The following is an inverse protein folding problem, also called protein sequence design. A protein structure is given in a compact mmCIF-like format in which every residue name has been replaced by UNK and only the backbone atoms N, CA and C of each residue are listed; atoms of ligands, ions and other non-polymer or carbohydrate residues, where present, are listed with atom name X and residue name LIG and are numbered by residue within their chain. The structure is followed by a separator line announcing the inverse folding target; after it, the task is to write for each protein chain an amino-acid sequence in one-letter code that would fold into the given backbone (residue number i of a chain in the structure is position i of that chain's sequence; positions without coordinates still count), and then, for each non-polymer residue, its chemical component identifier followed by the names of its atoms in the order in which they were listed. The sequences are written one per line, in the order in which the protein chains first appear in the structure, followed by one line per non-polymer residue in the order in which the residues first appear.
data_IF_120435082662
#
_entry.id   IF_120435082662
#
_cell.length_a   1.000
_cell.length_b   1.000
_cell.length_c   1.000
_cell.angle_alpha   90.00
_cell.angle_beta   90.00
_cell.angle_gamma   90.00
#
_symmetry.space_group_name_H-M   'P 1'
#
loop_
_entity.id
_entity.type
_entity.pdbx_description
1 polymer ?
#
# COMPACT_ATOMS: atom_id res chain seq x y z
N UNK A 1 45.58 8.57 17.59
CA UNK A 1 44.65 7.68 16.93
C UNK A 1 43.49 8.56 16.03
N UNK A 2 43.18 9.10 15.13
CA UNK A 2 42.21 9.50 14.22
C UNK A 2 41.20 8.64 14.13
N UNK A 3 39.93 8.88 14.59
CA UNK A 3 38.60 7.56 14.51
C UNK A 3 37.85 8.63 13.16
N UNK A 4 38.44 9.31 12.61
CA UNK A 4 37.62 9.90 11.16
C UNK A 4 38.18 9.26 9.70
N UNK A 5 38.73 8.26 9.64
CA UNK A 5 39.15 7.66 8.23
C UNK A 5 38.34 6.26 7.94
N UNK A 6 37.70 6.05 8.38
CA UNK A 6 36.92 4.67 7.79
C UNK A 6 35.32 4.80 6.98
N UNK A 7 34.95 6.35 7.58
CA UNK A 7 34.08 7.03 6.64
C UNK A 7 33.79 7.09 5.03
N UNK A 8 35.05 6.82 4.30
CA UNK A 8 35.20 7.20 2.90
C UNK A 8 35.46 6.19 2.34
N UNK A 9 35.26 5.11 1.91
CA UNK A 9 35.48 3.80 1.38
C UNK A 9 33.72 3.39 0.69
N UNK A 10 33.07 3.77 1.33
CA UNK A 10 31.31 3.42 0.75
C UNK A 10 30.96 3.55 -0.63
N UNK A 11 31.32 4.72 -1.33
CA UNK A 11 30.75 4.92 -2.73
C UNK A 11 32.08 4.44 -3.74
N UNK A 12 32.26 3.41 -3.69
CA UNK A 12 32.36 2.49 -4.84
C UNK A 12 31.34 3.04 -5.98
N UNK A 13 32.33 3.07 -6.75
CA UNK A 13 31.11 3.42 -8.69
C UNK A 13 29.60 3.76 -7.90
N UNK A 14 29.43 4.96 -7.65
CA UNK A 14 28.22 5.27 -6.94
C UNK A 14 27.11 4.34 -7.14
N UNK A 15 26.70 3.87 -5.83
CA UNK A 15 25.35 2.86 -5.43
C UNK A 15 24.42 2.85 -6.32
N UNK A 16 23.82 4.56 -6.40
CA UNK A 16 22.61 5.33 -7.05
C UNK A 16 22.68 4.88 -8.38
N UNK A 17 24.34 5.14 -9.03
CA UNK A 17 24.68 4.77 -10.48
C UNK A 17 23.80 3.71 -11.18
N UNK A 18 24.55 2.53 -10.03
CA UNK A 18 24.67 1.08 -10.31
C UNK A 18 23.31 0.96 -10.58
N UNK A 19 22.19 0.99 -9.90
CA UNK A 19 20.62 0.49 -9.67
C UNK A 19 20.09 1.67 -10.64
N UNK A 20 20.73 3.05 -10.77
CA UNK A 20 20.36 4.11 -11.78
C UNK A 20 20.17 3.31 -13.29
N UNK A 21 21.39 2.75 -13.66
CA UNK A 21 21.42 1.78 -15.31
C UNK A 21 20.89 0.46 -15.08
N UNK A 22 20.66 -0.13 -13.72
CA UNK A 22 20.39 -1.36 -14.34
C UNK A 22 18.56 -1.86 -14.39
N UNK A 23 18.34 -0.86 -14.19
CA UNK A 23 16.70 -0.24 -14.20
C UNK A 23 16.19 0.92 -14.95
N UNK A 24 17.42 0.91 -16.09
CA UNK A 24 16.70 1.73 -17.47
C UNK A 24 16.75 1.10 -18.19
N UNK A 25 16.97 -0.29 -18.52
CA UNK A 25 16.52 -1.16 -19.53
C UNK A 25 15.01 -1.41 -19.60
N UNK A 26 14.37 -0.64 -20.44
CA UNK A 26 13.05 -0.81 -21.05
C UNK A 26 13.20 -2.17 -21.67
N UNK A 27 12.57 -3.24 -22.26
CA UNK A 27 12.24 -3.64 -23.36
C UNK A 27 11.77 -2.69 -24.63
N UNK A 28 12.31 -2.99 -25.78
CA UNK A 28 11.71 -1.68 -26.79
C UNK A 28 10.72 -2.11 -26.48
N UNK A 29 9.98 -0.93 -26.50
CA UNK A 29 8.38 -0.51 -26.85
C UNK A 29 7.82 -0.64 -28.04
N UNK A 30 6.83 -1.36 -28.67
CA UNK A 30 6.81 -0.81 -29.94
C UNK A 30 6.13 1.07 -30.19
N UNK A 31 6.42 1.56 -30.86
CA UNK A 31 6.02 2.94 -31.08
C UNK A 31 4.72 3.33 -31.18
N UNK A 32 3.73 2.13 -31.24
CA UNK A 32 2.16 2.24 -31.84
C UNK A 32 1.57 0.84 -31.20
N UNK A 33 0.57 1.53 -29.72
CA UNK A 33 -0.24 0.78 -29.27
C UNK A 33 -0.95 -0.20 -29.55
N UNK A 34 -1.54 0.17 -30.75
CA UNK A 34 -2.12 -1.03 -31.54
C UNK A 34 -1.49 -2.38 -31.84
N UNK A 35 0.05 -2.56 -31.48
CA UNK A 35 1.21 -3.55 -31.31
C UNK A 35 1.34 -3.98 -30.22
N UNK A 36 0.77 -3.51 -29.29
CA UNK A 36 1.13 -4.32 -27.98
C UNK A 36 0.28 -5.57 -27.87
N UNK A 37 1.46 -6.85 -27.17
CA UNK A 37 0.54 -7.88 -26.79
C UNK A 37 -0.25 -7.61 -25.71
N UNK A 38 -1.75 -8.10 -25.67
CA UNK A 38 -2.62 -8.62 -24.98
C UNK A 38 -2.25 -8.51 -23.75
N UNK A 39 -1.16 -9.57 -23.12
CA UNK A 39 -1.37 -9.74 -22.07
C UNK A 39 -0.13 -8.05 -21.55
N UNK A 40 0.51 -7.85 -21.82
CA UNK A 40 0.56 -5.86 -21.61
C UNK A 40 -0.92 -5.16 -21.52
N UNK A 41 -1.91 -5.29 -21.91
CA UNK A 41 -3.39 -4.67 -21.61
C UNK A 41 -3.99 -4.93 -20.53
N UNK A 42 -4.00 -6.75 -20.65
CA UNK A 42 -4.79 -7.01 -19.21
C UNK A 42 -4.05 -7.10 -17.71
N UNK A 43 -5.58 -6.14 -17.24
CA UNK A 43 -4.92 -6.05 -15.43
C UNK A 43 -5.73 -7.33 -15.02
N UNK A 44 -4.60 -7.94 -13.85
CA UNK A 44 -4.56 -8.82 -12.96
C UNK A 44 -5.39 -8.30 -11.60
N UNK A 45 -6.43 -8.88 -11.03
CA UNK A 45 -6.60 -8.82 -10.04
C UNK A 45 -6.54 -9.72 -8.63
N UNK A 46 -6.23 -9.24 -7.37
CA UNK A 46 -5.91 -10.69 -6.27
C UNK A 46 -6.86 -10.79 -5.81
N UNK A 47 -7.59 -12.22 -6.03
CA UNK A 47 -8.80 -12.21 -4.69
C UNK A 47 -8.37 -13.83 -3.55
N UNK A 48 -9.07 -13.53 -3.17
CA UNK A 48 -9.22 -14.94 -1.56
C UNK A 48 -10.79 -15.08 -1.69
N UNK A 49 -11.23 -16.44 -2.66
CA UNK A 49 -12.53 -16.51 -2.53
C UNK A 49 -12.81 -17.65 -1.26
N UNK A 50 -12.20 -17.51 -0.69
CA UNK A 50 -12.68 -19.32 0.06
C UNK A 50 -12.49 -18.45 1.00
N UNK A 51 -12.19 -16.74 1.84
CA UNK A 51 -11.68 -16.79 3.07
C UNK A 51 -13.20 -15.58 3.11
N UNK A 52 -13.77 -15.66 4.37
CA UNK A 52 -14.49 -14.63 4.62
C UNK A 52 -14.77 -13.48 3.81
N UNK A 53 -16.16 -12.59 3.74
CA UNK A 53 -15.58 -11.78 2.50
C UNK A 53 -16.66 -10.81 3.56
N UNK A 54 -16.01 -9.24 3.55
CA UNK A 54 -17.07 -8.31 4.84
C UNK A 54 -16.93 -7.54 3.07
N UNK A 55 -18.06 -7.22 2.90
CA UNK A 55 -18.49 -5.83 1.96
C UNK A 55 -18.08 -4.68 2.77
N UNK A 56 -17.31 -4.08 2.19
CA UNK A 56 -17.56 -2.00 2.41
C UNK A 56 -18.67 -1.48 1.98
N UNK A 57 -19.12 -1.05 3.10
CA UNK A 57 -20.28 0.02 2.46
C UNK A 57 -19.83 1.58 1.45
N UNK A 58 -20.45 1.55 0.85
CA UNK A 58 -20.32 2.91 -0.21
C UNK A 58 -21.49 3.93 -0.21
N UNK A 59 -20.76 5.02 -0.18
CA UNK A 59 -21.85 6.41 0.15
C UNK A 59 -21.70 6.83 -1.16
N UNK A 60 -23.40 7.40 -1.29
CA UNK A 60 -22.99 7.64 -2.67
C UNK A 60 -23.06 9.16 -2.70
N UNK A 61 -23.36 10.06 -1.36
CA UNK A 61 -23.10 11.36 -1.30
C UNK A 61 -21.70 11.74 -0.30
N UNK A 62 -20.50 12.22 -1.38
CA UNK A 62 -19.12 12.39 -0.68
C UNK A 62 -19.35 14.20 -0.05
N UNK A 63 -19.13 14.04 1.25
CA UNK A 63 -19.19 15.68 1.33
C UNK A 63 -17.71 16.07 0.53
N UNK A 64 -17.92 17.34 0.25
CA UNK A 64 -16.42 17.84 -0.50
C UNK A 64 -15.75 18.74 0.84
N UNK A 65 -14.46 18.21 0.30
CA UNK A 65 -13.11 18.07 1.29
C UNK A 65 -12.41 19.12 0.24
N UNK A 66 -11.94 21.10 1.18
CA UNK A 66 -10.59 21.14 0.03
C UNK A 66 -9.17 21.01 -0.16
N UNK A 67 -9.28 20.33 -1.67
CA UNK A 67 -7.55 19.65 -1.70
C UNK A 67 -6.41 20.69 -0.90
N UNK A 68 -6.49 22.09 -1.31
CA UNK A 68 -5.28 22.94 -0.96
C UNK A 68 -5.25 22.85 0.49
N UNK A 69 -6.33 22.86 1.59
CA UNK A 69 -6.34 22.74 2.23
C UNK A 69 -5.87 21.44 3.33
N UNK A 70 -7.10 20.27 2.93
CA UNK A 70 -6.09 19.08 3.00
C UNK A 70 -4.65 18.96 2.92
N UNK A 71 -3.74 19.03 2.03
CA UNK A 71 -2.54 19.38 1.21
C UNK A 71 -1.97 20.54 2.51
N UNK A 72 -2.59 21.53 2.98
CA UNK A 72 -1.70 22.30 4.14
C UNK A 72 -1.87 21.62 5.70
N UNK A 73 -3.11 21.01 5.89
CA UNK A 73 -3.65 20.74 7.18
C UNK A 73 -2.51 19.02 7.10
N UNK A 74 -2.28 18.62 6.23
CA UNK A 74 -1.33 17.11 6.28
C UNK A 74 -0.39 16.98 7.00
N UNK A 75 -0.27 16.28 8.14
CA UNK A 75 0.72 15.69 9.02
C UNK A 75 0.92 14.49 9.25
N UNK A 76 1.94 14.11 10.08
CA UNK A 76 2.44 12.24 9.98
C UNK A 76 2.08 12.62 12.03
N UNK A 77 0.91 12.02 11.89
CA UNK A 77 0.69 12.39 13.48
C UNK A 77 0.92 10.58 14.19
N UNK A 78 1.29 11.09 14.78
CA UNK A 78 1.69 9.55 15.74
C UNK A 78 0.80 9.24 17.32
N UNK A 79 0.30 10.28 17.51
CA UNK A 79 -0.20 9.42 18.68
C UNK A 79 -1.85 9.76 18.34
N UNK A 80 -2.23 8.59 18.71
CA UNK A 80 -3.32 7.66 18.35
C UNK A 80 -4.38 7.63 19.86
N UNK A 81 -5.45 7.81 19.55
CA UNK A 81 -6.62 7.89 20.76
C UNK A 81 -6.63 6.08 20.93
N UNK A 82 -7.55 5.71 22.21
CA UNK A 82 -7.41 3.94 22.22
C UNK A 82 -8.68 3.14 21.47
N UNK A 83 -9.81 4.17 20.87
CA UNK A 83 -10.61 3.29 20.07
C UNK A 83 -10.04 3.02 18.37
N UNK A 84 -10.75 2.09 18.13
CA UNK A 84 -10.98 1.42 16.87
C UNK A 84 -11.33 2.97 15.45
N UNK A 85 -11.23 2.43 14.40
CA UNK A 85 -11.98 3.20 13.37
C UNK A 85 -12.84 2.85 12.73
N UNK A 86 -13.55 3.86 12.82
CA UNK A 86 -15.18 3.39 12.14
C UNK A 86 -15.28 2.76 11.19
N UNK A 87 -16.29 1.86 10.40
CA UNK A 87 -16.42 1.28 9.40
C UNK A 87 -16.81 1.78 7.79
N UNK A 88 -17.44 2.93 8.49
CA UNK A 88 -17.71 3.97 6.98
C UNK A 88 -16.31 4.75 6.94
N UNK A 89 -15.52 4.56 8.07
CA UNK A 89 -14.40 5.90 7.81
C UNK A 89 -13.65 4.87 7.15
N UNK A 90 -13.12 3.62 7.27
CA UNK A 90 -12.11 2.79 6.64
C UNK A 90 -12.86 2.83 5.46
N UNK A 91 -13.74 2.31 5.16
CA UNK A 91 -14.78 2.02 3.48
C UNK A 91 -14.16 3.00 2.63
N UNK A 92 -14.56 4.55 3.62
CA UNK A 92 -14.31 5.19 2.43
C UNK A 92 -12.58 5.73 2.59
N UNK A 93 -11.81 5.31 2.86
CA UNK A 93 -10.08 5.69 3.25
C UNK A 93 -9.77 4.56 2.45
N UNK A 94 -10.31 3.19 2.64
CA UNK A 94 -9.77 2.22 1.40
C UNK A 94 -9.91 2.43 -0.28
N UNK A 95 -11.63 3.11 -0.44
CA UNK A 95 -12.15 3.36 -1.67
C UNK A 95 -10.77 4.80 -2.27
N UNK A 96 -11.11 5.61 -1.34
CA UNK A 96 -10.40 7.20 -2.27
C UNK A 96 -9.04 6.92 -2.48
N UNK A 97 -8.51 5.58 -1.90
CA UNK A 97 -7.16 5.91 -1.76
C UNK A 97 -6.61 4.53 -2.51
N UNK A 98 -7.02 3.62 -2.96
CA UNK A 98 -6.77 2.29 -4.14
C UNK A 98 -8.16 2.08 -4.73
N UNK A 99 -9.42 2.54 -4.90
CA UNK A 99 -10.48 2.13 -5.10
C UNK A 99 -10.62 2.17 -6.92
N UNK A 100 -11.64 1.81 -7.36
CA UNK A 100 -11.53 1.57 -8.79
C UNK A 100 -12.75 3.35 -8.88
N UNK A 101 -12.16 3.89 -9.88
CA UNK A 101 -13.03 5.28 -10.41
C UNK A 101 -14.55 4.56 -11.32
N UNK A 102 -14.18 3.87 -12.43
CA UNK A 102 -14.66 3.44 -13.27
C UNK A 102 -15.21 2.26 -13.05
N UNK A 103 -16.82 1.61 -12.39
CA UNK A 103 -17.06 0.59 -12.39
C UNK A 103 -18.02 0.34 -13.30
N UNK A 104 -18.45 0.95 -13.75
CA UNK A 104 -19.79 1.10 -14.93
C UNK A 104 -19.06 0.96 -15.89
N UNK A 105 -17.98 1.05 -16.57
CA UNK A 105 -17.49 1.27 -17.99
C UNK A 105 -17.14 -0.36 -18.24
N UNK A 106 -18.11 -1.24 -18.98
CA UNK A 106 -18.00 -2.48 -19.64
C UNK A 106 -16.21 -2.34 -20.59
N UNK A 107 -15.93 -1.32 -21.19
CA UNK A 107 -14.66 -1.73 -21.97
C UNK A 107 -13.69 -0.98 -21.74
N UNK A 108 -13.29 -0.94 -20.45
CA UNK A 108 -12.07 0.40 -20.11
C UNK A 108 -11.68 -0.74 -19.03
N UNK A 109 -9.87 -0.03 -18.86
CA UNK A 109 -9.34 -0.39 -17.65
C UNK A 109 -9.74 0.01 -16.93
N UNK A 110 -9.91 -0.56 -15.79
CA UNK A 110 -10.64 0.24 -14.73
C UNK A 110 -9.24 0.52 -13.50
N UNK A 111 -10.02 2.04 -14.01
CA UNK A 111 -8.67 3.17 -13.21
C UNK A 111 -8.37 3.19 -12.15
N UNK A 112 -7.72 3.48 -11.39
CA UNK A 112 -7.62 3.35 -9.79
C UNK A 112 -7.80 5.34 -9.34
N UNK A 113 -7.85 5.56 -8.32
CA UNK A 113 -7.27 6.17 -7.42
C UNK A 113 -5.70 7.19 -7.58
N UNK A 114 -5.06 6.10 -7.93
CA UNK A 114 -3.71 7.05 -8.12
C UNK A 114 -3.43 6.65 -9.45
N UNK A 115 -2.47 6.75 -10.17
CA UNK A 115 -1.66 6.81 -11.66
C UNK A 115 -1.15 5.39 -11.76
N UNK A 116 -0.84 4.73 -12.68
CA UNK A 116 -0.04 3.64 -12.63
C UNK A 116 0.46 3.64 -14.21
N UNK A 117 1.80 3.15 -14.17
CA UNK A 117 2.82 2.85 -15.13
C UNK A 117 2.10 2.07 -16.40
N UNK A 118 1.63 2.37 -17.53
CA UNK A 118 0.96 1.38 -18.28
C UNK A 118 -0.38 0.92 -18.18
N UNK A 119 -1.16 1.81 -16.88
CA UNK A 119 -2.51 0.94 -16.04
C UNK A 119 -2.12 -0.62 -15.85
N UNK A 120 -0.98 -0.99 -15.26
CA UNK A 120 -0.66 -2.15 -14.78
C UNK A 120 -1.30 -2.16 -13.55
N UNK A 121 -1.07 -1.78 -12.84
CA UNK A 121 -1.80 -1.81 -11.08
C UNK A 121 -1.17 -2.76 -10.46
N UNK A 122 0.32 -2.79 -9.77
CA UNK A 122 0.70 -4.15 -9.77
C UNK A 122 0.82 -3.90 -7.86
N UNK A 123 -0.35 -3.10 -7.29
CA UNK A 123 0.12 -2.73 -5.84
C UNK A 123 -1.30 -3.57 -5.22
N UNK A 124 -0.83 -3.90 -4.47
CA UNK A 124 -2.41 -4.58 -3.59
C UNK A 124 -1.96 -4.29 -2.09
N UNK A 125 -3.22 -4.10 -1.32
CA UNK A 125 -3.21 -3.64 -0.15
C UNK A 125 -4.02 -4.21 0.65
N UNK A 126 -3.25 -4.67 2.27
CA UNK A 126 -3.77 -5.24 3.33
C UNK A 126 -4.47 -4.67 4.23
N UNK A 127 -4.82 -5.23 5.52
CA UNK A 127 -5.31 -4.16 6.23
C UNK A 127 -4.99 -4.96 7.61
N UNK A 128 -4.56 -4.44 8.67
CA UNK A 128 -4.28 -5.05 9.79
C UNK A 128 -5.03 -4.51 11.22
N UNK A 129 -6.08 -5.27 11.64
CA UNK A 129 -6.47 -4.24 12.58
C UNK A 129 -6.28 -4.67 13.91
N UNK A 130 -5.79 -3.50 14.78
CA UNK A 130 -5.35 -3.72 16.22
C UNK A 130 -6.45 -2.78 17.04
N UNK A 131 -7.18 -2.77 16.63
CA UNK A 131 -8.22 -2.52 17.53
C UNK A 131 -9.63 -2.72 16.42
N UNK A 132 -10.71 -3.75 16.75
CA UNK A 132 -11.49 -4.07 16.57
C UNK A 132 -12.59 -3.45 16.89
N UNK A 133 -13.85 -4.03 16.37
CA UNK A 133 -15.15 -3.68 16.62
C UNK A 133 -16.25 -5.32 16.38
N UNK A 134 -17.34 -5.09 15.96
CA UNK A 134 -18.02 -6.20 15.67
C UNK A 134 -18.07 -6.19 14.15
N UNK A 135 -18.44 -5.61 13.54
CA UNK A 135 -18.51 -4.86 11.76
C UNK A 135 -17.00 -5.62 11.12
N UNK A 136 -15.91 -5.28 12.53
CA UNK A 136 -14.33 -5.57 11.67
C UNK A 136 -13.73 -6.04 12.97
N UNK A 137 -13.41 -7.45 12.76
CA UNK A 137 -12.79 -8.07 13.88
C UNK A 137 -11.24 -7.71 13.45
N UNK A 138 -10.99 -8.08 15.01
CA UNK A 138 -9.31 -7.99 14.69
C UNK A 138 -8.81 -9.02 13.80
N UNK A 139 -7.64 -8.79 13.13
CA UNK A 139 -7.48 -9.63 11.95
C UNK A 139 -6.59 -9.04 10.94
N UNK A 140 -5.90 -9.64 9.85
CA UNK A 140 -5.01 -9.69 8.89
C UNK A 140 -6.13 -10.04 7.37
N UNK A 141 -6.52 -8.40 6.44
CA UNK A 141 -7.34 -8.45 5.84
C UNK A 141 -6.70 -8.30 4.52
N UNK A 142 -7.27 -8.52 3.33
CA UNK A 142 -6.64 -8.42 2.09
C UNK A 142 -8.04 -7.25 1.85
N UNK A 143 -7.56 -6.19 0.91
CA UNK A 143 -8.51 -5.52 0.14
C UNK A 143 -8.67 -5.79 -1.34
N UNK A 144 -10.19 -6.57 -1.58
CA UNK A 144 -10.52 -7.00 -2.61
C UNK A 144 -11.07 -5.52 -3.06
N UNK A 145 -10.38 -4.83 -4.26
CA UNK A 145 -10.86 -3.56 -5.22
C UNK A 145 -11.27 -3.86 -6.16
N UNK A 146 -12.16 -5.07 -6.51
CA UNK A 146 -13.59 -5.07 -7.60
C UNK A 146 -14.49 -5.29 -7.17
N UNK A 147 -14.39 -6.01 -5.71
CA UNK A 147 -15.80 -6.34 -4.74
C UNK A 147 -15.85 -4.63 -3.93
N UNK A 148 -14.89 -3.77 -3.37
CA UNK A 148 -14.63 -3.13 -2.48
C UNK A 148 -14.96 -4.15 -1.33
N UNK A 149 -14.29 -4.45 -1.01
CA UNK A 149 -14.24 -5.72 0.06
C UNK A 149 -13.21 -6.29 0.78
N UNK A 150 -13.08 -6.67 2.42
CA UNK A 150 -12.25 -6.97 2.49
C UNK A 150 -12.27 -8.77 3.10
N UNK A 151 -11.17 -9.30 2.37
CA UNK A 151 -11.09 -10.57 2.64
C UNK A 151 -10.25 -11.15 3.85
N UNK A 152 -10.89 -11.58 5.24
CA UNK A 152 -10.61 -11.85 6.49
C UNK A 152 -9.34 -13.12 5.75
N UNK A 153 -8.11 -13.00 6.14
CA UNK A 153 -6.98 -13.97 6.00
C UNK A 153 -6.81 -14.79 7.14
N UNK A 154 -6.24 -14.01 8.06
CA UNK A 154 -6.23 -14.35 9.94
C UNK A 154 -6.93 -13.91 10.71
N UNK A 155 -8.12 -14.13 11.19
CA UNK A 155 -8.63 -13.71 12.22
C UNK A 155 -7.42 -13.75 13.70
N UNK A 156 -7.62 -12.66 14.63
CA UNK A 156 -6.31 -12.87 15.67
C UNK A 156 -5.46 -11.62 16.23
N UNK A 157 -5.56 -11.09 17.31
CA UNK A 157 -4.85 -10.61 17.35
C UNK A 157 -3.17 -10.00 17.82
N UNK A 158 -2.37 -9.53 16.85
CA UNK A 158 -1.48 -9.14 16.10
C UNK A 158 -0.77 -7.80 16.87
N UNK A 159 -1.39 -7.02 17.77
CA UNK A 159 -0.63 -6.16 19.02
C UNK A 159 0.55 -6.75 19.86
N UNK A 160 0.09 -8.28 20.12
CA UNK A 160 1.51 -8.74 21.02
C UNK A 160 2.39 -9.12 20.07
N UNK A 161 2.49 -9.62 18.88
CA UNK A 161 3.26 -9.81 17.86
C UNK A 161 4.05 -8.93 17.45
N UNK A 162 3.73 -7.80 17.09
CA UNK A 162 4.31 -6.03 16.66
C UNK A 162 5.48 -6.10 18.10
N UNK A 163 5.06 -6.13 19.09
CA UNK A 163 5.56 -5.83 20.62
C UNK A 163 6.94 -6.96 20.50
N UNK A 164 6.74 -8.01 20.30
CA UNK A 164 7.69 -9.07 21.15
C UNK A 164 8.65 -8.62 19.56
N UNK A 165 8.33 -8.56 18.64
CA UNK A 165 9.15 -9.02 17.27
C UNK A 165 9.87 -7.94 16.75
N UNK A 166 10.11 -6.67 17.14
CA UNK A 166 10.11 -5.37 17.33
C UNK A 166 10.12 -5.08 15.46
N UNK A 167 9.11 -5.79 14.76
CA UNK A 167 9.36 -5.70 13.66
C UNK A 167 9.32 -4.21 12.62
N UNK A 168 9.01 -3.17 13.18
CA UNK A 168 9.21 -1.84 12.98
C UNK A 168 10.23 -1.14 12.95
N UNK A 169 11.42 -1.32 13.86
CA UNK A 169 12.57 -0.56 13.81
C UNK A 169 12.75 0.62 14.44
N UNK A 170 12.37 0.75 15.79
CA UNK A 170 11.95 1.07 16.72
C UNK A 170 10.73 2.16 16.69
N UNK A 171 10.15 1.93 15.73
CA UNK A 171 8.29 2.35 15.55
C UNK A 171 7.60 1.72 16.86
N UNK A 172 7.46 0.43 17.42
CA UNK A 172 6.85 -0.51 18.01
C UNK A 172 5.68 0.07 18.91
N UNK A 173 5.78 1.48 19.56
CA UNK A 173 4.71 2.04 20.56
C UNK A 173 4.03 2.48 19.03
N UNK A 174 4.02 3.11 18.17
CA UNK A 174 3.17 3.75 17.42
C UNK A 174 2.50 2.91 16.88
N UNK A 175 3.55 2.06 16.01
CA UNK A 175 2.46 0.39 15.89
C UNK A 175 1.72 0.05 16.83
N UNK A 176 2.23 -0.20 17.74
CA UNK A 176 1.06 -0.80 18.96
C UNK A 176 -0.28 0.00 19.15
N UNK A 177 0.26 1.25 19.02
CA UNK A 177 -1.08 2.39 19.35
C UNK A 177 -1.80 2.53 18.62
N UNK A 178 -1.50 2.05 17.47
CA UNK A 178 -2.63 2.32 15.93
C UNK A 178 -3.61 1.44 16.23
N UNK A 179 -4.71 2.00 15.26
CA UNK A 179 -6.40 1.05 15.42
C UNK A 179 -6.16 0.22 14.08
N UNK A 180 -5.27 0.82 13.19
CA UNK A 180 -5.07 -0.60 12.31
C UNK A 180 -3.53 -0.29 11.38
N UNK A 181 -3.19 -0.78 10.56
CA UNK A 181 -2.11 -0.94 9.63
C UNK A 181 -2.38 -1.37 8.60
N UNK A 182 -1.86 -0.17 7.59
CA UNK A 182 -1.82 -0.21 5.98
C UNK A 182 -0.73 -1.02 5.49
N UNK A 183 -0.80 -2.08 4.79
CA UNK A 183 0.34 -2.60 3.97
C UNK A 183 0.26 -2.42 2.72
N UNK A 184 1.04 -1.83 1.60
CA UNK A 184 1.61 -1.82 0.88
C UNK A 184 2.24 -2.66 -0.18
N UNK A 185 1.74 -3.62 -0.80
CA UNK A 185 2.83 -4.68 -0.99
C UNK A 185 2.77 -4.20 -2.67
N UNK A 186 3.42 -5.02 -3.50
CA UNK A 186 4.22 -4.93 -4.87
C UNK A 186 3.86 -6.24 -5.70
N UNK A 187 3.19 -6.80 -6.34
CA UNK A 187 3.29 -8.04 -6.98
C UNK A 187 3.96 -7.69 -8.32
N UNK A 188 5.15 -7.89 -8.80
CA UNK A 188 6.09 -7.14 -9.36
C UNK A 188 6.07 -7.29 -10.92
N UNK A 189 5.81 -8.95 -11.23
CA UNK A 189 5.25 -9.56 -12.25
C UNK A 189 4.21 -9.06 -13.40
N UNK A 190 3.13 -8.05 -12.52
CA UNK A 190 2.37 -7.47 -13.59
C UNK A 190 2.72 -6.33 -14.02
N UNK A 191 3.92 -5.47 -13.76
CA UNK A 191 4.70 -4.55 -14.44
C UNK A 191 5.84 -5.13 -15.27
N UNK A 192 6.12 -5.93 -14.77
CA UNK A 192 8.08 -6.86 -15.51
C UNK A 192 7.44 -6.95 -16.99
N UNK A 193 5.87 -7.72 -16.75
CA UNK A 193 6.04 -7.85 -18.03
C UNK A 193 5.70 -7.07 -19.47
N UNK A 194 5.81 -5.60 -19.16
CA UNK A 194 6.00 -4.80 -19.84
C UNK A 194 7.06 -4.25 -20.07
N UNK A 195 7.58 -3.76 -18.71
CA UNK A 195 8.69 -2.76 -18.37
C UNK A 195 9.97 -3.15 -18.46
N UNK A 196 10.16 -4.83 -18.24
CA UNK A 196 11.38 -5.69 -17.37
C UNK A 196 11.88 -4.87 -16.33
N UNK A 197 13.20 -5.17 -16.13
CA UNK A 197 14.16 -4.13 -14.69
C UNK A 197 13.49 -3.15 -14.05
N UNK A 198 13.30 -2.24 -15.05
CA UNK A 198 11.73 -0.84 -15.09
C UNK A 198 11.12 -0.94 -13.95
N UNK A 199 10.55 -2.03 -13.82
CA UNK A 199 9.16 -2.46 -13.32
C UNK A 199 9.61 -1.96 -11.64
N UNK A 200 10.79 -2.25 -11.24
CA UNK A 200 11.09 -2.29 -9.70
C UNK A 200 10.41 -0.53 -9.36
N UNK A 201 11.35 0.18 -10.25
CA UNK A 201 10.92 1.84 -9.75
C UNK A 201 9.47 2.14 -10.11
N UNK A 202 8.76 1.37 -11.29
CA UNK A 202 7.92 2.11 -10.93
C UNK A 202 6.48 1.50 -10.12
N UNK A 203 6.84 0.41 -10.07
CA UNK A 203 6.12 -0.13 -8.61
C UNK A 203 6.36 0.65 -7.40
N UNK A 204 7.79 1.07 -7.46
CA UNK A 204 7.67 2.17 -6.05
C UNK A 204 7.45 3.61 -6.13
N UNK A 205 7.70 3.86 -7.16
CA UNK A 205 6.50 5.19 -7.64
C UNK A 205 5.24 5.16 -7.38
N UNK A 206 4.50 4.06 -7.61
CA UNK A 206 2.95 4.24 -7.42
C UNK A 206 2.89 3.66 -5.91
N UNK A 207 3.45 2.88 -5.36
CA UNK A 207 3.37 2.73 -3.36
C UNK A 207 3.70 4.09 -2.82
N UNK A 208 4.46 4.99 -3.50
CA UNK A 208 4.48 6.45 -2.82
C UNK A 208 3.18 7.37 -3.34
N UNK A 209 2.51 7.34 -4.35
CA UNK A 209 1.23 7.75 -4.56
C UNK A 209 0.37 7.01 -4.00
N UNK A 210 -0.12 6.15 -3.76
CA UNK A 210 -1.13 5.47 -2.97
C UNK A 210 -0.76 5.96 -1.76
N UNK A 211 0.17 5.91 -1.20
CA UNK A 211 0.62 5.98 0.35
C UNK A 211 0.54 7.69 0.67
N UNK A 212 0.51 8.63 -0.33
CA UNK A 212 0.28 10.25 -0.26
C UNK A 212 -1.28 10.33 -0.34
N UNK A 213 -2.12 9.67 -1.03
CA UNK A 213 -3.62 9.60 -1.22
C UNK A 213 -4.10 8.95 0.72
N UNK A 214 -3.13 7.97 0.79
CA UNK A 214 -3.56 7.30 2.01
C UNK A 214 -3.52 8.32 3.32
N UNK A 215 -2.36 9.24 3.06
CA UNK A 215 -2.29 10.49 4.27
C UNK A 215 -3.45 11.36 3.77
N UNK A 216 -3.85 11.96 2.62
CA UNK A 216 -4.84 12.90 2.15
C UNK A 216 -6.14 12.66 2.50
N UNK A 217 -6.22 11.38 2.09
CA UNK A 217 -7.60 11.20 2.58
C UNK A 217 -8.11 10.76 3.98
N UNK A 218 -6.53 10.20 4.79
CA UNK A 218 -6.82 10.32 6.40
C UNK A 218 -6.91 11.35 7.00
N UNK A 219 -6.72 12.63 6.52
CA UNK A 219 -6.38 13.72 6.91
C UNK A 219 -7.92 14.73 6.46
N UNK A 220 -8.50 14.62 5.49
CA UNK A 220 -10.04 14.83 5.19
C UNK A 220 -10.60 13.89 6.02
N UNK A 221 -10.44 12.70 6.58
CA UNK A 221 -11.31 11.68 7.42
C UNK A 221 -10.70 12.22 9.01
N UNK A 222 -10.25 13.02 9.02
CA UNK A 222 -10.05 13.40 10.47
C UNK A 222 -9.06 12.53 10.85
N UNK A 223 -8.42 11.61 10.34
CA UNK A 223 -7.48 10.43 11.03
C UNK A 223 -6.14 11.13 11.00
N UNK A 224 -5.34 10.40 12.10
CA UNK A 224 -3.94 10.48 12.50
C UNK A 224 -3.09 9.07 10.86
N UNK A 225 -2.30 9.64 10.80
CA UNK A 225 -1.67 8.38 9.59
C UNK A 225 -0.50 8.67 9.92
N UNK A 226 0.82 7.70 9.97
CA UNK A 226 2.23 8.10 9.89
C UNK A 226 2.53 6.79 9.09
N UNK A 227 3.13 6.90 7.96
CA UNK A 227 3.92 5.99 7.30
C UNK A 227 5.48 6.06 8.11
N UNK A 228 5.75 4.33 7.74
CA UNK A 228 6.81 3.72 8.35
C UNK A 228 7.72 2.65 7.12
N UNK A 229 9.01 3.47 6.78
CA UNK A 229 9.40 3.00 5.97
C UNK A 229 10.86 1.77 6.29
N UNK A 230 10.64 1.86 7.52
CA UNK A 230 11.72 0.83 8.40
C UNK A 230 10.61 -0.41 9.12
N UNK A 231 10.61 -1.70 8.17
CA UNK A 231 10.17 -2.66 8.86
C UNK A 231 11.07 -4.08 8.15
N UNK A 232 10.89 -5.07 8.93
CA UNK A 232 11.48 -6.12 8.70
C UNK A 232 10.49 -6.82 7.77
N UNK A 233 11.39 -6.63 6.27
CA UNK A 233 10.23 -7.23 4.91
C UNK A 233 9.99 -9.05 5.38
N UNK A 234 10.88 -9.75 5.35
CA UNK A 234 10.67 -11.26 5.57
C UNK A 234 9.44 -11.69 6.59
N UNK A 235 9.85 -10.86 7.79
CA UNK A 235 8.24 -10.67 9.13
C UNK A 235 7.28 -10.57 8.52
N UNK A 236 7.04 -9.41 7.58
CA UNK A 236 5.86 -9.08 7.26
C UNK A 236 5.46 -9.95 6.04
N UNK A 237 6.41 -10.10 4.98
CA UNK A 237 6.01 -11.44 4.12
C UNK A 237 5.44 -12.33 4.63
N UNK A 238 5.61 -12.82 5.55
CA UNK A 238 5.43 -14.33 5.99
C UNK A 238 4.35 -14.04 7.00
N UNK A 239 4.04 -13.00 7.48
CA UNK A 239 3.06 -12.55 8.53
C UNK A 239 1.76 -12.29 7.44
N UNK A 240 2.22 -12.14 6.21
CA UNK A 240 0.72 -11.55 5.24
C UNK A 240 0.96 -13.32 4.79
N UNK A 241 1.60 -13.92 4.14
CA UNK A 241 2.04 -15.17 3.42
C UNK A 241 2.06 -15.29 2.14
N UNK A 242 2.92 -14.23 1.93
CA UNK A 242 3.06 -13.68 0.24
C UNK A 242 4.01 -14.81 0.09
N UNK A 243 4.06 -14.81 -1.79
CA UNK A 243 5.13 -15.69 -2.12
C UNK A 243 6.27 -14.62 -2.71
N UNK A 244 7.52 -14.59 -1.51
CA UNK A 244 8.19 -13.75 -2.11
C UNK A 244 8.85 -13.23 -3.12
N UNK A 245 8.45 -14.73 -4.15
CA UNK A 245 9.94 -14.39 -5.42
C UNK A 245 8.85 -13.42 -6.27
N UNK A 246 7.37 -13.17 -5.61
CA UNK A 246 6.15 -12.64 -6.66
C UNK A 246 5.74 -11.33 -5.98
N UNK A 247 5.63 -11.14 -4.51
CA UNK A 247 4.87 -10.55 -4.05
C UNK A 247 5.76 -9.83 -2.79
N UNK A 248 5.99 -8.40 -2.85
CA UNK A 248 6.37 -7.75 -1.41
C UNK A 248 6.44 -7.00 -0.74
N UNK A 249 5.97 -6.65 0.72
CA UNK A 249 6.03 -5.55 1.19
C UNK A 249 6.66 -4.32 0.82
N UNK A 250 6.27 -2.96 0.76
CA UNK A 250 7.05 -2.13 0.36
C UNK A 250 6.97 -0.70 1.49
N UNK A 251 5.23 -1.14 1.88
CA UNK A 251 5.42 0.42 2.40
C UNK A 251 3.86 -0.15 3.60
N UNK A 252 4.83 0.15 4.92
CA UNK A 252 3.46 0.23 6.06
C UNK A 252 2.90 1.69 6.84
N UNK A 253 1.69 1.59 7.19
CA UNK A 253 1.20 3.11 7.24
C UNK A 253 0.70 2.80 8.69
N UNK A 254 1.30 3.74 9.50
CA UNK A 254 0.01 3.59 10.32
C UNK A 254 -1.11 4.60 10.90
N UNK A 255 -2.68 4.19 11.52
CA UNK A 255 -3.32 4.70 11.41
C UNK A 255 -4.14 4.40 12.65
N UNK A 256 -4.76 5.65 12.96
CA UNK A 256 -5.73 5.73 13.99
C UNK A 256 -6.52 7.13 13.89
N UNK A 257 -7.56 7.13 15.38
CA UNK A 257 -8.37 8.45 14.93
C UNK A 257 -7.53 9.50 16.02
N UNK A 258 -7.06 10.30 15.69
CA UNK A 258 -6.12 11.83 16.13
C UNK A 258 -7.34 12.08 17.44
#
# INVERSE_FOLDING_TARGET
MNKNTQSKKLVSKSFSTKLHNQSKLIAQLPNKIKRYPDIWLRVYYKEYPRFPKILLPTEKKIKEVGLFSTLMERRSIRKFKSNGIDFMTLSKLLYFSAGIKDLDKKDCVHKRTYPSGGARYPLELYTIVLKGSEELPLGIYHYNVKLHALHLLQKGKFTALFKKTKISYGNTELISNSAILLIITGVFGRTEIKYGKRSYRLVLFEAGHMAQNIYLVSTALKLGCCAVGGFEDEKINSLLRLDEDKEQALYMLALGTA
#
